data_IF_298013450619
#
_entry.id   IF_298013450619
#
_cell.length_a   1.000
_cell.length_b   1.000
_cell.length_c   1.000
_cell.angle_alpha   90.00
_cell.angle_beta   90.00
_cell.angle_gamma   90.00
#
_symmetry.space_group_name_H-M   'P 1'
#
loop_
_entity.id
_entity.type
_entity.pdbx_description
1 polymer ?
#
# COMPACT_ATOMS: atom_id res chain seq x y z
N UNK A 1 -4.95 -1.03 -15.27
CA UNK A 1 -5.41 -0.71 -13.88
C UNK A 1 -6.06 -1.56 -13.56
N UNK A 2 -6.27 -1.60 -12.11
CA UNK A 2 -6.86 -2.68 -11.60
C UNK A 2 -8.25 -2.47 -10.89
N UNK A 3 -9.10 -1.47 -11.39
CA UNK A 3 -10.24 -1.05 -10.89
C UNK A 3 -10.68 -0.97 -9.35
N UNK A 4 -9.75 -0.22 -8.68
CA UNK A 4 -9.84 0.00 -7.45
C UNK A 4 -10.09 1.51 -7.03
N UNK A 5 -11.00 1.45 -6.01
CA UNK A 5 -11.81 2.45 -5.53
C UNK A 5 -10.96 2.86 -4.02
N UNK A 6 -10.12 3.35 -4.48
CA UNK A 6 -8.92 4.30 -3.76
C UNK A 6 -9.13 5.74 -2.72
N UNK A 7 -8.78 5.72 -1.70
CA UNK A 7 -9.00 7.13 -1.57
C UNK A 7 -8.16 8.47 -1.91
N UNK A 8 -8.72 9.08 -2.14
CA UNK A 8 -8.17 10.39 -3.20
C UNK A 8 -7.97 11.60 -2.10
N UNK A 9 -6.59 11.09 -1.32
CA UNK A 9 -6.44 12.31 -0.28
C UNK A 9 -4.98 12.85 -0.68
N UNK A 10 -3.86 13.37 -0.18
CA UNK A 10 -2.90 14.21 -0.10
C UNK A 10 -1.45 13.78 -0.64
N UNK A 11 -2.04 12.34 -1.91
CA UNK A 11 -0.81 11.30 -2.27
C UNK A 11 -1.51 11.49 -3.78
N UNK A 12 -0.61 11.28 -4.68
CA UNK A 12 -0.38 11.02 -6.15
C UNK A 12 -0.04 9.95 -6.73
N UNK A 13 0.51 8.89 -5.97
CA UNK A 13 0.97 7.52 -6.10
C UNK A 13 0.75 6.50 -4.85
N UNK A 14 0.35 5.28 -5.38
CA UNK A 14 0.56 3.91 -4.60
C UNK A 14 1.65 4.35 -3.60
N UNK A 15 2.84 4.11 -3.57
CA UNK A 15 3.95 4.46 -2.69
C UNK A 15 3.99 5.64 -1.63
N UNK A 16 3.09 6.95 -1.84
CA UNK A 16 2.74 7.58 -1.06
C UNK A 16 1.78 7.26 -0.44
N UNK A 17 0.82 6.76 -0.86
CA UNK A 17 -0.38 6.11 0.25
C UNK A 17 0.22 5.42 1.05
N UNK A 18 0.84 4.11 0.82
CA UNK A 18 1.51 3.08 1.76
C UNK A 18 2.33 3.99 2.64
N UNK A 19 3.27 5.26 2.42
CA UNK A 19 3.93 6.00 3.22
C UNK A 19 3.31 6.31 4.27
N UNK A 20 2.61 7.25 4.12
CA UNK A 20 1.04 7.76 4.84
C UNK A 20 0.47 7.02 5.86
N UNK A 21 -0.52 5.69 5.32
CA UNK A 21 -1.15 4.97 5.97
C UNK A 21 0.05 4.12 6.90
N UNK A 22 1.13 3.93 6.88
CA UNK A 22 2.50 3.26 7.65
C UNK A 22 2.94 4.15 8.97
N UNK A 23 3.01 5.90 8.15
CA UNK A 23 3.55 7.00 9.41
C UNK A 23 4.72 6.66 9.64
N UNK A 24 5.56 6.38 8.71
CA UNK A 24 7.10 5.93 8.47
C UNK A 24 7.55 5.55 7.42
N UNK A 25 8.66 5.53 7.43
CA UNK A 25 9.46 5.16 5.99
C UNK A 25 8.90 3.61 5.89
N UNK A 26 8.68 3.58 5.13
CA UNK A 26 8.32 1.41 4.85
C UNK A 26 9.62 0.69 4.36
N UNK A 27 9.71 -0.52 4.90
CA UNK A 27 10.46 -1.88 5.07
C UNK A 27 10.13 -2.67 3.95
N UNK A 28 10.92 -3.35 3.12
CA UNK A 28 10.72 -4.20 2.33
C UNK A 28 10.10 -5.65 3.15
N UNK A 29 8.46 -5.91 2.51
CA UNK A 29 7.99 -7.01 3.27
C UNK A 29 6.90 -6.02 4.31
N UNK A 30 6.72 -4.90 4.28
CA UNK A 30 5.94 -4.22 5.15
C UNK A 30 4.16 -4.08 4.23
N UNK A 31 3.55 -4.24 4.56
CA UNK A 31 2.07 -4.01 3.73
C UNK A 31 1.16 -3.33 4.28
N UNK A 32 0.06 -2.73 3.59
CA UNK A 32 -1.06 -2.24 4.47
C UNK A 32 -2.77 -2.96 3.50
N UNK A 33 -4.06 -3.13 4.41
CA UNK A 33 -5.03 -3.62 3.29
C UNK A 33 -6.03 -1.90 3.29
N UNK A 34 -5.76 -2.21 2.36
CA UNK A 34 -6.90 -0.69 1.72
C UNK A 34 -7.98 -1.07 0.28
N UNK A 35 -8.76 -0.54 0.60
CA UNK A 35 -10.19 -0.85 -0.51
C UNK A 35 -10.13 -2.28 -1.01
N UNK A 36 -10.04 -3.65 0.29
CA UNK A 36 -9.99 -4.83 -0.42
C UNK A 36 -8.31 -5.34 -0.90
N UNK A 37 -7.46 -4.76 -0.96
CA UNK A 37 -6.49 -5.17 -1.70
C UNK A 37 -5.09 -5.13 -0.26
N UNK A 38 -4.65 -5.75 -0.74
CA UNK A 38 -3.02 -5.74 0.34
C UNK A 38 -1.78 -5.17 -0.67
N UNK A 39 -1.61 -4.33 0.05
CA UNK A 39 -0.67 -3.41 -0.92
C UNK A 39 0.81 -3.73 -0.02
N UNK A 40 1.55 -5.03 -0.77
CA UNK A 40 2.68 -4.85 0.39
C UNK A 40 3.68 -4.63 -0.40
N UNK A 41 4.88 -3.23 -0.08
CA UNK A 41 6.35 -3.26 -0.58
C UNK A 41 6.86 -4.21 -0.61
N UNK A 42 7.66 -4.11 -2.47
CA UNK A 42 8.45 -5.54 -2.78
C UNK A 42 10.15 -4.72 -3.04
N UNK A 43 9.91 -3.48 -2.93
CA UNK A 43 11.20 -2.48 -3.11
C UNK A 43 11.29 -1.70 -2.75
N UNK A 44 12.26 -0.93 -2.36
CA UNK A 44 12.58 0.38 -1.79
C UNK A 44 13.83 0.74 -2.21
N UNK A 45 14.04 1.91 -2.98
CA UNK A 45 15.40 2.65 -3.48
C UNK A 45 15.56 4.04 -2.35
N UNK A 46 16.48 3.85 -1.57
CA UNK A 46 16.12 4.88 -0.41
C UNK A 46 15.24 5.18 0.54
N UNK A 47 14.41 6.11 0.26
CA UNK A 47 13.27 6.24 0.78
C UNK A 47 12.06 6.29 0.16
N UNK A 48 12.33 5.86 -1.26
CA UNK A 48 11.37 5.36 -2.27
C UNK A 48 10.49 4.10 -2.68
N UNK A 49 9.64 4.06 -2.19
CA UNK A 49 8.67 2.44 -3.07
C UNK A 49 9.14 2.57 -4.24
N UNK A 50 9.45 1.85 -4.94
CA UNK A 50 9.72 1.46 -6.55
C UNK A 50 9.00 0.56 -7.35
N UNK A 51 8.66 -0.55 -6.03
CA UNK A 51 7.76 -2.00 -6.43
C UNK A 51 7.00 -2.29 -5.43
N UNK A 52 5.66 -2.55 -5.40
CA UNK A 52 4.70 -2.69 -4.88
C UNK A 52 4.13 -4.23 -5.68
N UNK A 53 3.90 -5.10 -4.48
CA UNK A 53 3.26 -6.36 -5.07
C UNK A 53 1.77 -6.33 -4.48
N UNK A 54 0.32 -6.01 -5.30
CA UNK A 54 -0.74 -6.10 -4.79
C UNK A 54 -1.67 -6.92 -5.30
N UNK A 55 -2.37 -8.07 -4.16
CA UNK A 55 -2.93 -9.00 -4.07
C UNK A 55 -4.59 -8.38 -3.95
N UNK A 56 -5.71 -9.52 -3.93
CA UNK A 56 -6.78 -8.87 -3.23
C UNK A 56 -6.81 -9.66 -1.48
N UNK A 57 -7.27 -8.58 -0.96
CA UNK A 57 -7.00 -9.10 0.64
C UNK A 57 -8.06 -10.32 0.84
N UNK A 58 -7.51 -11.09 1.80
CA UNK A 58 -8.33 -11.62 2.35
C UNK A 58 -9.63 -11.50 3.23
N UNK A 59 -10.73 -12.11 3.26
CA UNK A 59 -11.43 -11.39 4.41
C UNK A 59 -11.09 -11.32 5.74
N UNK A 60 -10.40 -12.06 5.84
CA UNK A 60 -9.91 -12.66 7.53
C UNK A 60 -8.98 -11.13 7.82
N UNK A 61 -8.72 -10.27 7.14
CA UNK A 61 -7.45 -9.51 7.18
C UNK A 61 -8.22 -7.95 7.59
N UNK A 62 -9.63 -7.65 7.53
CA UNK A 62 -9.68 -6.68 7.60
C UNK A 62 -9.59 -6.69 9.06
N UNK A 63 -9.18 -5.98 9.96
CA UNK A 63 -9.12 -5.12 11.32
C UNK A 63 -10.08 -3.59 11.72
N UNK A 64 -11.44 -3.84 12.05
CA UNK A 64 -11.58 -2.84 12.02
C UNK A 64 -10.83 -1.47 12.69
#
# INVERSE_FOLDING_TARGET
LIGADLPDDDWDTVGGLIFDSLGHVPEVGEAIIESGYQLMVEQVEGRRITRVRVVVAEPSEFVE
#
